data_IF_374015605410
#
_entry.id   IF_374015605410
#
_cell.length_a   1.000
_cell.length_b   1.000
_cell.length_c   1.000
_cell.angle_alpha   90.00
_cell.angle_beta   90.00
_cell.angle_gamma   90.00
#
_symmetry.space_group_name_H-M   'P 1'
#
loop_
_entity.id
_entity.type
_entity.pdbx_description
1 polymer ?
#
# COMPACT_ATOMS: atom_id res chain seq x y z
N UNK A 1 -3.39 5.06 -4.00
CA UNK A 1 -3.31 6.83 -4.94
C UNK A 1 -4.39 7.66 -4.56
N UNK A 2 -3.71 8.93 -4.13
CA UNK A 2 -5.05 10.03 -4.09
C UNK A 2 -5.11 10.87 -5.07
N UNK A 3 -3.95 10.88 -6.36
CA UNK A 3 -3.69 11.88 -7.66
C UNK A 3 -2.90 11.01 -8.39
N UNK A 4 -2.53 11.00 -9.30
CA UNK A 4 -1.37 10.95 -10.31
C UNK A 4 -2.00 11.57 -12.23
N UNK A 5 -1.47 12.51 -12.47
CA UNK A 5 -1.59 12.79 -14.17
C UNK A 5 -0.52 12.35 -14.49
N UNK A 6 -0.90 11.45 -15.24
CA UNK A 6 0.04 10.25 -16.63
C UNK A 6 0.02 10.90 -18.12
N UNK A 7 0.82 11.25 -18.54
CA UNK A 7 0.96 11.56 -20.28
C UNK A 7 0.27 10.76 -21.05
N UNK A 8 -0.53 10.49 -22.01
CA UNK A 8 -0.34 9.78 -22.66
C UNK A 8 0.87 8.84 -23.55
N UNK A 9 2.00 9.43 -24.08
CA UNK A 9 3.09 8.80 -24.31
C UNK A 9 3.51 8.24 -23.20
N UNK A 10 3.29 8.23 -21.97
CA UNK A 10 3.79 7.48 -20.64
C UNK A 10 2.58 6.21 -20.90
N UNK A 11 1.90 6.08 -20.86
CA UNK A 11 0.91 4.75 -20.96
C UNK A 11 1.26 4.31 -21.97
N UNK A 12 1.38 4.64 -23.01
CA UNK A 12 1.68 4.18 -24.77
C UNK A 12 3.49 3.35 -24.61
N UNK A 13 4.42 3.74 -23.46
CA UNK A 13 5.17 3.20 -23.24
C UNK A 13 5.55 2.15 -22.11
N UNK A 14 5.00 2.26 -20.95
CA UNK A 14 4.91 1.34 -20.27
C UNK A 14 3.58 0.67 -19.60
N UNK A 15 2.72 0.72 -20.25
CA UNK A 15 1.29 0.20 -20.16
C UNK A 15 0.50 1.10 -18.93
N UNK A 16 -0.65 0.57 -18.36
CA UNK A 16 -1.77 1.40 -18.12
C UNK A 16 -0.94 0.87 -16.71
N UNK A 17 -2.04 0.99 -15.33
CA UNK A 17 -2.13 -0.05 -13.82
C UNK A 17 -2.85 -1.37 -14.23
N UNK A 18 -1.74 -1.79 -13.50
CA UNK A 18 -2.11 -3.51 -13.10
C UNK A 18 -2.99 -3.99 -12.40
N UNK A 19 -3.79 -3.85 -13.41
CA UNK A 19 -5.85 -4.64 -12.84
C UNK A 19 -5.04 -6.18 -11.82
N UNK A 20 -4.41 -6.32 -11.77
CA UNK A 20 -3.97 -7.57 -10.69
C UNK A 20 -4.08 -6.79 -9.38
N UNK A 21 -3.80 -5.67 -9.44
CA UNK A 21 -3.43 -4.58 -7.83
C UNK A 21 -5.29 -3.69 -8.03
N UNK A 22 -6.17 -4.22 -7.09
CA UNK A 22 -7.61 -3.94 -7.03
C UNK A 22 -7.14 -2.68 -5.70
N UNK A 23 -6.94 -2.86 -5.13
CA UNK A 23 -6.63 -1.13 -3.84
C UNK A 23 -4.75 -1.88 -3.18
N UNK A 24 -4.50 -0.78 -3.31
CA UNK A 24 -2.56 -0.61 -3.08
C UNK A 24 -1.59 -1.19 -3.41
N UNK A 25 -0.73 -0.54 -3.56
CA UNK A 25 0.62 -1.04 -4.68
C UNK A 25 0.65 -1.11 -5.74
N UNK A 26 -0.72 -0.51 -6.30
CA UNK A 26 -0.96 -0.36 -7.60
C UNK A 26 0.30 0.92 -8.34
N UNK A 27 0.03 2.14 -7.79
CA UNK A 27 0.65 3.35 -7.80
C UNK A 27 2.21 3.04 -7.71
N UNK A 28 3.09 2.37 -6.90
CA UNK A 28 4.38 1.57 -6.26
C UNK A 28 4.59 1.08 -7.64
N UNK A 29 4.03 -0.03 -7.92
CA UNK A 29 4.42 -0.84 -8.95
C UNK A 29 4.37 -0.09 -10.13
N UNK A 30 3.69 1.03 -10.89
CA UNK A 30 3.48 1.51 -11.52
C UNK A 30 4.88 2.55 -12.04
N UNK A 31 5.26 3.40 -10.53
CA UNK A 31 6.13 4.07 -10.52
C UNK A 31 7.13 3.48 -10.46
N UNK A 32 7.52 2.33 -10.23
CA UNK A 32 8.94 1.04 -10.63
C UNK A 32 9.14 0.59 -12.04
N UNK A 33 7.99 0.46 -12.58
CA UNK A 33 7.97 1.07 -14.31
C UNK A 33 8.51 1.99 -14.87
N UNK A 34 7.68 3.13 -14.06
CA UNK A 34 8.60 4.67 -14.86
C UNK A 34 10.12 4.45 -14.68
N UNK A 35 10.65 4.20 -13.42
CA UNK A 35 12.14 4.19 -13.22
C UNK A 35 12.98 3.16 -13.99
N UNK A 36 11.99 2.09 -14.62
CA UNK A 36 12.73 0.74 -15.00
C UNK A 36 12.97 1.56 -16.79
N UNK A 37 11.72 1.99 -17.28
CA UNK A 37 12.00 2.96 -18.47
C UNK A 37 12.26 4.32 -18.43
N UNK A 38 13.24 4.33 -17.49
CA UNK A 38 14.05 5.87 -17.39
C UNK A 38 12.86 7.30 -17.54
N UNK A 39 11.84 7.18 -17.21
CA UNK A 39 10.76 7.85 -16.89
C UNK A 39 10.56 8.97 -16.29
N UNK A 40 10.86 9.81 -16.12
CA UNK A 40 10.86 11.12 -14.46
C UNK A 40 9.66 11.20 -14.15
N UNK A 41 9.49 11.31 -12.88
CA UNK A 41 8.46 11.36 -11.94
C UNK A 41 8.80 12.86 -10.81
N UNK A 42 7.49 13.13 -11.13
CA UNK A 42 7.41 14.35 -10.36
C UNK A 42 6.65 14.72 -8.96
N UNK A 43 7.25 15.18 -7.88
CA UNK A 43 6.10 15.71 -6.88
C UNK A 43 6.12 16.96 -6.96
N UNK A 44 4.98 17.64 -7.09
CA UNK A 44 3.87 18.77 -7.28
C UNK A 44 3.41 19.61 -6.63
N UNK A 45 3.84 20.03 -5.05
CA UNK A 45 3.33 20.46 -3.94
C UNK A 45 2.61 21.86 -4.61
N UNK A 46 2.47 22.41 -5.44
CA UNK A 46 1.48 23.16 -5.99
C UNK A 46 0.12 23.15 -6.54
N UNK A 47 -0.14 21.53 -6.60
CA UNK A 47 -1.10 20.73 -7.13
C UNK A 47 -1.56 20.59 -5.65
N UNK A 48 -3.30 20.87 -5.60
CA UNK A 48 -3.42 20.68 -4.42
C UNK A 48 -4.67 19.48 -4.90
N UNK A 49 -5.53 18.33 -4.11
CA UNK A 49 -6.36 17.13 -4.50
C UNK A 49 -6.77 17.37 -3.38
N UNK A 50 -8.34 17.28 -3.46
CA UNK A 50 -8.60 16.68 -1.79
C UNK A 50 -9.03 15.40 -1.75
N UNK A 51 -8.51 14.11 -1.02
CA UNK A 51 -8.97 12.80 -0.80
C UNK A 51 -9.96 12.77 0.67
N UNK A 52 -11.13 12.57 -0.06
CA UNK A 52 -12.03 11.91 0.98
C UNK A 52 -11.53 10.34 1.20
N UNK A 53 -11.29 10.40 2.85
CA UNK A 53 -10.65 8.73 3.31
C UNK A 53 -12.01 8.28 3.31
N UNK A 54 -11.53 6.72 3.64
CA UNK A 54 -12.22 5.80 4.00
C UNK A 54 -13.21 5.17 3.07
N UNK A 55 -13.78 6.04 2.15
CA UNK A 55 -14.50 4.80 1.12
C UNK A 55 -14.30 3.60 0.73
N UNK A 56 -13.53 3.52 0.86
CA UNK A 56 -12.73 1.60 -0.13
C UNK A 56 -12.13 1.36 0.99
N UNK A 57 -12.32 1.72 2.42
CA UNK A 57 -11.41 1.21 3.11
C UNK A 57 -11.92 0.25 4.39
N UNK A 58 -13.28 0.05 4.33
CA UNK A 58 -14.09 -0.18 5.65
C UNK A 58 -14.21 -2.02 5.82
N UNK A 59 -12.90 -1.93 5.96
CA UNK A 59 -12.08 -3.88 6.09
C UNK A 59 -11.89 -3.87 7.98
N UNK A 60 -12.08 -5.36 8.33
CA UNK A 60 -12.45 -5.72 9.84
C UNK A 60 -11.16 -5.46 10.12
N UNK A 61 -10.17 -6.36 9.31
CA UNK A 61 -8.83 -6.21 9.64
C UNK A 61 -7.70 -6.07 8.32
N UNK A 62 -6.79 -5.70 8.64
CA UNK A 62 -5.24 -5.46 7.46
C UNK A 62 -5.43 -7.51 6.05
N UNK A 63 -5.82 -8.17 7.39
CA UNK A 63 -6.10 -9.15 6.37
C UNK A 63 -6.95 -9.83 5.69
N UNK A 64 -8.56 -9.26 6.23
CA UNK A 64 -9.41 -9.13 5.63
C UNK A 64 -9.26 -8.01 4.50
N UNK A 65 -8.33 -7.55 3.80
CA UNK A 65 -8.21 -6.04 3.16
C UNK A 65 -7.42 -6.54 2.05
N UNK A 66 -7.68 -6.19 0.52
CA UNK A 66 -7.17 -6.27 -0.64
C UNK A 66 -5.33 -5.98 -0.46
N UNK A 67 -5.10 -5.46 0.82
CA UNK A 67 -3.30 -4.83 1.18
C UNK A 67 -2.45 -6.54 1.52
N UNK A 68 -3.13 -7.49 1.31
CA UNK A 68 -2.46 -8.44 1.42
C UNK A 68 -2.07 -8.89 0.64
N UNK A 69 -3.17 -9.21 -0.29
CA UNK A 69 -3.17 -9.92 -1.85
C UNK A 69 -1.99 -8.87 -2.52
N UNK A 70 -2.28 -7.40 -2.43
CA UNK A 70 -1.70 -6.60 -3.32
C UNK A 70 -0.03 -6.70 -2.97
N UNK A 71 0.31 -6.63 -1.56
CA UNK A 71 1.74 -7.06 -0.91
C UNK A 71 2.17 -8.27 -1.52
N UNK A 72 1.49 -9.13 -1.66
CA UNK A 72 1.92 -10.81 -2.16
C UNK A 72 2.03 -10.50 -3.54
N UNK A 73 1.77 -9.95 -4.75
CA UNK A 73 1.42 -9.63 -6.16
C UNK A 73 2.82 -8.98 -5.97
N UNK A 74 3.08 -7.39 -5.09
CA UNK A 74 4.49 -6.64 -5.30
C UNK A 74 5.61 -7.47 -4.72
N UNK A 75 5.03 -7.92 -3.56
CA UNK A 75 6.66 -8.56 -2.90
C UNK A 75 7.21 -9.92 -2.70
N UNK A 76 6.35 -10.67 -3.60
CA UNK A 76 6.31 -11.87 -3.59
C UNK A 76 5.54 -12.64 -2.05
N UNK A 77 5.41 -14.12 -2.26
CA UNK A 77 4.61 -14.73 -1.18
C UNK A 77 5.54 -14.62 -0.05
N UNK A 78 6.84 -14.92 0.38
CA UNK A 78 7.31 -15.01 1.29
C UNK A 78 7.91 -13.77 2.13
N UNK A 79 8.19 -12.78 1.48
CA UNK A 79 8.10 -11.43 2.41
C UNK A 79 6.89 -10.94 2.65
N UNK A 80 5.69 -10.99 1.52
CA UNK A 80 4.70 -10.65 2.22
C UNK A 80 4.18 -11.55 3.64
N UNK A 81 4.55 -12.40 3.71
CA UNK A 81 4.33 -13.44 5.15
C UNK A 81 5.06 -12.92 6.40
N UNK A 82 6.26 -12.62 5.77
CA UNK A 82 7.11 -12.08 6.77
C UNK A 82 6.98 -10.95 7.53
N UNK A 83 6.79 -10.11 6.03
CA UNK A 83 5.88 -8.73 6.92
C UNK A 83 4.61 -8.86 7.77
N UNK A 84 3.56 -9.52 7.21
CA UNK A 84 2.94 -9.74 8.17
C UNK A 84 2.81 -10.25 9.69
N UNK A 85 3.70 -11.26 9.39
CA UNK A 85 4.32 -11.87 11.24
C UNK A 85 4.98 -10.89 11.60
N UNK A 86 5.46 -9.81 11.30
CA UNK A 86 6.63 -8.65 12.18
C UNK A 86 5.11 -7.51 12.42
N UNK A 87 4.43 -7.24 11.61
CA UNK A 87 3.34 -6.71 11.87
C UNK A 87 2.12 -6.88 13.34
N UNK A 88 2.01 -8.34 13.06
CA UNK A 88 0.84 -8.93 14.08
C UNK A 88 1.33 -9.16 15.28
N UNK A 89 2.64 -9.25 15.15
CA UNK A 89 3.53 -9.73 16.68
C UNK A 89 3.48 -8.04 16.78
N UNK A 90 3.98 -7.00 16.27
CA UNK A 90 4.15 -6.01 16.74
C UNK A 90 2.95 -5.31 17.54
N UNK A 91 1.53 -5.61 16.91
CA UNK A 91 0.39 -5.13 17.39
C UNK A 91 -0.32 -6.12 18.16
N UNK A 92 0.12 -7.08 18.97
CA UNK A 92 0.25 -7.48 19.66
C UNK A 92 0.87 -7.41 21.30
N UNK A 93 2.37 -7.18 21.02
CA UNK A 93 3.00 -6.76 21.54
C UNK A 93 2.89 -5.38 22.37
N UNK A 94 2.48 -4.47 21.29
CA UNK A 94 1.79 -3.02 22.14
C UNK A 94 0.20 -3.28 22.85
N UNK A 95 -0.59 -4.15 22.14
CA UNK A 95 -1.47 -4.48 23.59
C UNK A 95 -1.05 -4.67 24.87
N UNK A 96 0.25 -5.58 24.47
CA UNK A 96 0.26 -6.20 25.92
C UNK A 96 1.30 -5.26 26.80
N UNK A 97 1.97 -4.26 26.05
CA UNK A 97 2.49 -3.01 26.98
C UNK A 97 1.49 -1.99 27.31
N UNK A 98 0.56 -1.95 26.71
CA UNK A 98 -0.38 -0.85 26.99
C UNK A 98 -1.79 -1.44 28.32
N UNK A 99 -2.20 -2.86 28.70
CA UNK A 99 -2.22 -3.67 29.34
C UNK A 99 -1.61 -4.36 30.23
N UNK A 100 -1.09 -3.14 31.27
CA UNK A 100 -0.27 -4.13 32.58
C UNK A 100 -1.40 -4.92 33.21
N UNK A 101 -1.21 -5.92 33.50
CA UNK A 101 -1.65 -7.49 34.13
C UNK A 101 -2.66 -6.42 35.35
N UNK A 102 -3.36 -6.67 35.95
CA UNK A 102 -4.14 -6.49 37.24
C UNK A 102 -2.85 -6.54 37.80
N UNK A 103 -2.86 -5.95 39.11
CA UNK A 103 -2.29 -6.32 40.21
C UNK A 103 -3.04 -7.17 41.08
N UNK A 104 -2.25 -8.17 41.22
CA UNK A 104 -3.19 -9.41 42.30
C UNK A 104 -2.68 -8.69 43.50
N UNK A 105 -4.26 -8.37 43.99
CA UNK A 105 -4.54 -8.14 45.56
C UNK A 105 -4.57 -9.52 46.39
#
# INVERSE_FOLDING_TARGET
MAAMLIPRSTIDTVGVLDERFFLYYEDIEFCRRLKKHRLPLYYLPQAKVKHAHGASGHFRSHLDSPLLKSAQIYHGRVYSTLLNLTLLLGQKWQKFIRHPLPKLG
#
